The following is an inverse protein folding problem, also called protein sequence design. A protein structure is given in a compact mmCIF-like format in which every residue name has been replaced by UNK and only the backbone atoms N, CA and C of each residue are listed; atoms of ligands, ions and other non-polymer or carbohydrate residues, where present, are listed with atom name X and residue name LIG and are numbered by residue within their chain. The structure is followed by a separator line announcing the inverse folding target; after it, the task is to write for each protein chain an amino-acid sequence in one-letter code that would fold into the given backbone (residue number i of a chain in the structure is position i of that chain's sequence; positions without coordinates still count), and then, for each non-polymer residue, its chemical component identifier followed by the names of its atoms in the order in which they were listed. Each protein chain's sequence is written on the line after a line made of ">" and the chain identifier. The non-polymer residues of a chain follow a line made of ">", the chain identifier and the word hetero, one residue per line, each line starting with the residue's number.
data_IF_692940686917
#
_entry.id   IF_692940686917
#
_cell.length_a   1.000
_cell.length_b   1.000
_cell.length_c   1.000
_cell.angle_alpha   90.00
_cell.angle_beta   90.00
_cell.angle_gamma   90.00
#
_symmetry.space_group_name_H-M   'P 1'
#
loop_
_entity.id
_entity.type
_entity.pdbx_description
1 polymer ?
#
# COMPACT_ATOMS: atom_id res chain seq x y z
N UNK A 1 -10.66 17.08 -10.13
CA UNK A 1 -11.42 16.71 -8.66
C UNK A 1 -11.21 15.47 -8.47
N UNK A 2 -10.08 14.81 -7.10
CA UNK A 2 -10.45 13.75 -7.08
C UNK A 2 -11.67 12.66 -6.76
N UNK A 3 -11.55 11.60 -7.17
CA UNK A 3 -12.77 11.02 -7.13
C UNK A 3 -12.67 9.64 -5.42
N UNK A 4 -13.30 10.19 -4.88
CA UNK A 4 -13.56 9.41 -3.86
C UNK A 4 -13.85 7.93 -3.40
N UNK A 5 -13.31 6.89 -3.31
CA UNK A 5 -13.40 5.44 -3.64
C UNK A 5 -13.22 4.50 -2.22
N UNK A 6 -14.33 4.47 -1.53
CA UNK A 6 -14.33 3.52 -0.16
C UNK A 6 -14.71 2.07 -0.51
N UNK A 7 -14.04 1.47 0.15
CA UNK A 7 -14.24 0.16 0.73
C UNK A 7 -14.22 -0.63 2.61
N UNK A 8 -14.93 -1.35 2.59
CA UNK A 8 -15.27 -1.52 4.02
C UNK A 8 -15.06 -2.88 4.18
N UNK A 9 -14.59 -3.54 5.44
CA UNK A 9 -14.10 -4.86 5.45
C UNK A 9 -15.24 -4.85 6.91
N UNK A 10 -15.56 -6.26 7.22
CA UNK A 10 -16.28 -6.59 8.82
C UNK A 10 -15.09 -7.49 8.77
N UNK A 11 -14.00 -7.88 9.96
CA UNK A 11 -13.33 -9.06 10.71
C UNK A 11 -13.69 -9.45 12.13
N UNK A 12 -13.95 -11.14 11.96
CA UNK A 12 -13.90 -11.33 13.07
C UNK A 12 -12.86 -11.31 14.20
N UNK A 13 -13.04 -11.27 15.85
CA UNK A 13 -11.74 -11.13 16.29
C UNK A 13 -10.48 -11.45 16.30
N UNK A 14 -9.03 -11.50 15.89
CA UNK A 14 -8.00 -12.01 15.29
C UNK A 14 -8.01 -12.60 13.58
N UNK A 15 -9.23 -11.89 12.86
CA UNK A 15 -9.44 -12.12 11.80
C UNK A 15 -8.51 -11.39 10.46
N UNK A 16 -8.40 -11.28 9.69
CA UNK A 16 -7.36 -11.47 8.43
C UNK A 16 -8.06 -11.06 7.28
N UNK A 17 -8.25 -10.31 6.15
CA UNK A 17 -8.28 -10.32 5.37
C UNK A 17 -6.97 -9.61 4.22
N UNK A 18 -7.17 -10.40 2.74
CA UNK A 18 -6.26 -9.91 1.68
C UNK A 18 -7.07 -9.38 0.73
N UNK A 19 -6.62 -7.99 0.39
CA UNK A 19 -6.97 -7.34 -0.92
C UNK A 19 -5.52 -6.75 -1.66
N UNK A 20 -6.13 -5.99 -2.52
CA UNK A 20 -5.51 -5.70 -3.62
C UNK A 20 -6.03 -4.43 -4.52
N UNK A 21 -4.99 -3.85 -4.93
CA UNK A 21 -5.74 -2.72 -6.32
C UNK A 21 -5.47 -3.43 -7.36
N UNK A 22 -5.79 -4.18 -7.74
CA UNK A 22 -6.11 -4.62 -9.33
C UNK A 22 -7.19 -5.28 -9.47
N UNK A 23 -7.39 -5.09 -11.14
CA UNK A 23 -8.05 -5.17 -11.68
C UNK A 23 -8.58 -7.20 -11.68
N UNK A 24 -8.05 -7.60 -11.40
CA UNK A 24 -8.50 -8.91 -11.54
C UNK A 24 -9.63 -9.34 -10.71
N UNK A 25 -10.41 -9.52 -11.45
CA UNK A 25 -12.27 -10.13 -11.29
C UNK A 25 -12.37 -11.60 -10.55
N UNK A 26 -11.29 -12.63 -10.36
CA UNK A 26 -11.07 -13.90 -9.79
C UNK A 26 -11.20 -13.70 -7.88
N UNK A 27 -10.68 -13.07 -7.67
CA UNK A 27 -10.98 -12.45 -5.98
C UNK A 27 -11.81 -11.86 -5.49
N UNK A 28 -12.83 -12.19 -5.08
CA UNK A 28 -14.15 -10.65 -4.49
C UNK A 28 -12.98 -10.12 -3.25
N UNK A 29 -13.06 -8.91 -4.12
CA UNK A 29 -12.13 -7.60 -3.08
C UNK A 29 -11.30 -6.70 -4.25
N UNK A 30 -11.90 -6.86 -5.55
CA UNK A 30 -10.99 -5.79 -6.16
C UNK A 30 -11.47 -4.19 -5.91
N UNK A 31 -10.12 -2.92 -6.26
CA UNK A 31 -10.91 -2.04 -6.09
C UNK A 31 -10.45 -1.07 -7.34
N UNK A 32 -10.16 -1.76 -8.54
CA UNK A 32 -10.14 -0.98 -9.57
C UNK A 32 -9.30 -0.02 -9.75
N UNK A 33 -7.72 0.28 -9.27
CA UNK A 33 -7.15 1.35 -9.09
C UNK A 33 -5.90 1.55 -9.88
N UNK A 34 -5.89 0.93 -11.68
CA UNK A 34 -4.99 1.19 -12.49
C UNK A 34 -6.05 1.38 -13.51
N UNK A 35 -5.03 2.63 -13.72
CA UNK A 35 -5.34 3.10 -15.17
C UNK A 35 -5.22 2.65 -16.59
N UNK A 36 -6.38 2.04 -17.14
CA UNK A 36 -6.41 1.72 -18.95
C UNK A 36 -5.48 2.44 -19.43
N UNK A 37 -5.12 3.66 -19.17
CA UNK A 37 -4.26 4.38 -20.52
C UNK A 37 -2.68 4.58 -19.94
N UNK A 38 -2.33 3.92 -21.03
CA UNK A 38 -0.62 4.32 -20.98
C UNK A 38 -0.17 5.75 -20.72
N UNK A 39 -0.96 7.16 -21.03
CA UNK A 39 -0.12 8.38 -20.53
C UNK A 39 -1.28 8.61 -19.35
N UNK A 40 -1.58 7.37 -18.79
CA UNK A 40 -2.60 7.87 -17.32
C UNK A 40 -1.83 7.39 -15.79
N UNK A 41 -1.37 8.24 -15.02
CA UNK A 41 -0.92 8.00 -13.51
C UNK A 41 -2.34 8.65 -12.68
N UNK A 42 -2.42 7.45 -11.86
CA UNK A 42 -3.37 7.49 -10.77
C UNK A 42 -2.33 8.18 -9.33
N UNK A 43 -2.98 9.04 -8.48
CA UNK A 43 -2.17 9.35 -7.51
C UNK A 43 -2.62 9.31 -6.42
N UNK A 44 -3.50 7.93 -5.63
CA UNK A 44 -4.06 7.66 -4.60
C UNK A 44 -3.66 8.04 -3.32
N UNK A 45 -4.83 8.81 -2.59
CA UNK A 45 -4.31 8.69 -0.70
C UNK A 45 -4.96 8.08 -0.46
N UNK A 46 -4.38 7.08 0.76
CA UNK A 46 -5.21 5.76 1.35
C UNK A 46 -5.37 6.60 2.62
N UNK A 47 -6.91 6.47 3.46
CA UNK A 47 -6.78 7.23 4.58
C UNK A 47 -7.59 5.64 4.85
N UNK A 48 -7.65 5.33 6.51
CA UNK A 48 -8.09 4.18 7.45
C UNK A 48 -8.97 5.06 8.39
N UNK A 49 -10.17 4.12 8.12
CA UNK A 49 -11.11 4.57 9.39
C UNK A 49 -11.58 3.14 9.73
N UNK A 50 -11.72 3.17 11.46
CA UNK A 50 -12.09 1.68 11.52
C UNK A 50 -13.13 1.94 13.23
N UNK A 51 -13.74 0.83 13.13
CA UNK A 51 -15.28 1.14 14.37
C UNK A 51 -14.37 0.79 15.98
N UNK A 52 -13.04 0.28 16.16
CA UNK A 52 -12.49 0.21 17.23
C UNK A 52 -10.88 0.54 17.65
N UNK A 53 -10.59 1.59 16.50
CA UNK A 53 -9.22 1.78 15.99
C UNK A 53 -7.90 1.09 16.33
N UNK A 54 -8.62 -0.49 16.54
CA UNK A 54 -7.21 -1.49 16.35
C UNK A 54 -7.18 -2.50 15.09
N UNK A 55 -7.78 -1.40 13.81
CA UNK A 55 -7.23 -2.48 12.32
C UNK A 55 -5.91 -1.83 12.29
N UNK A 56 -4.78 -3.02 11.71
CA UNK A 56 -3.68 -2.80 11.13
C UNK A 56 -3.62 -3.53 9.67
N UNK A 57 -3.28 -2.58 8.63
CA UNK A 57 -3.30 -2.36 7.23
C UNK A 57 -1.61 -2.32 7.41
N UNK A 58 -1.09 -3.64 6.49
CA UNK A 58 0.28 -3.87 5.92
C UNK A 58 0.30 -4.07 4.49
N UNK A 59 1.52 -2.94 3.70
CA UNK A 59 1.12 -2.89 2.91
C UNK A 59 2.33 -4.09 2.12
N UNK A 60 1.65 -4.54 1.12
CA UNK A 60 2.88 -5.56 -0.02
C UNK A 60 2.93 -5.00 -1.48
N UNK A 61 3.95 -5.67 -1.69
CA UNK A 61 4.80 -5.27 -3.03
C UNK A 61 5.43 -5.98 -4.03
N UNK A 62 5.61 -6.51 -4.64
CA UNK A 62 3.83 -7.14 -5.17
C UNK A 62 2.91 -7.45 -4.01
N UNK A 63 1.78 -7.52 -4.33
CA UNK A 63 0.86 -7.83 -3.90
C UNK A 63 0.96 -9.41 -2.48
N UNK A 64 2.12 -10.30 -3.12
CA UNK A 64 2.71 -11.25 -2.37
C UNK A 64 3.06 -11.38 -1.45
N UNK A 65 4.09 -10.29 -1.24
CA UNK A 65 5.68 -9.59 -0.82
C UNK A 65 5.22 -8.97 0.20
N UNK A 66 6.00 -8.97 1.23
CA UNK A 66 5.91 -8.09 2.54
C UNK A 66 6.77 -6.82 2.41
N UNK A 67 6.25 -5.54 2.66
CA UNK A 67 7.21 -4.22 2.16
C UNK A 67 7.95 -4.21 3.02
N UNK A 68 7.81 -4.20 4.15
CA UNK A 68 8.96 -4.51 4.86
C UNK A 68 9.26 -5.27 5.81
N UNK A 69 10.75 -5.49 5.46
CA UNK A 69 10.92 -6.91 6.48
C UNK A 69 12.42 -6.66 7.23
N UNK A 70 12.98 -7.33 8.26
CA UNK A 70 13.94 -7.29 8.76
C UNK A 70 15.13 -8.05 8.12
N UNK A 71 16.40 -7.96 7.59
CA UNK A 71 17.43 -9.09 7.46
C UNK A 71 17.60 -10.22 7.95
N UNK A 72 17.74 -10.06 9.76
CA UNK A 72 17.48 -10.90 10.51
C UNK A 72 16.49 -11.76 10.61
N UNK A 73 16.25 -13.20 9.58
CA UNK A 73 15.35 -14.27 9.98
C UNK A 73 13.54 -13.73 10.34
N UNK A 74 13.11 -13.75 9.27
CA UNK A 74 11.80 -13.80 8.78
C UNK A 74 11.27 -12.99 9.79
N UNK A 75 11.24 -11.43 9.98
CA UNK A 75 9.95 -10.96 10.39
C UNK A 75 8.98 -10.27 9.65
N UNK A 76 7.87 -11.43 9.30
CA UNK A 76 7.18 -10.77 8.34
C UNK A 76 5.77 -10.62 9.25
N UNK A 77 4.83 -9.28 8.69
CA UNK A 77 3.59 -9.83 9.52
C UNK A 77 3.13 -11.38 9.54
N UNK A 78 1.90 -11.75 10.49
CA UNK A 78 1.62 -12.91 10.42
C UNK A 78 0.82 -13.21 8.96
N UNK A 79 1.17 -14.26 8.54
CA UNK A 79 0.02 -14.41 7.30
C UNK A 79 -0.50 -16.50 7.53
N UNK A 80 -1.90 -16.71 7.23
CA UNK A 80 -2.20 -18.05 7.09
C UNK A 80 -1.31 -18.82 6.18
N UNK A 81 -0.66 -19.91 6.27
CA UNK A 81 -0.64 -21.06 7.41
C UNK A 81 0.24 -21.02 8.69
N UNK A 82 1.27 -19.61 8.44
CA UNK A 82 2.54 -19.53 9.37
C UNK A 82 2.04 -18.83 10.53
N UNK A 83 1.56 -19.16 12.02
CA UNK A 83 0.27 -18.42 12.81
C UNK A 83 1.82 -17.86 13.51
N UNK A 84 2.46 -16.50 13.17
CA UNK A 84 3.03 -15.68 13.69
C UNK A 84 2.00 -14.53 13.82
N UNK A 85 0.49 -14.95 14.20
CA UNK A 85 -0.67 -14.31 14.35
C UNK A 85 -0.65 -14.81 16.46
N UNK A 86 0.57 -15.46 16.96
CA UNK A 86 0.75 -15.61 18.21
C UNK A 86 2.03 -14.85 18.95
N UNK A 87 2.80 -14.52 17.58
CA UNK A 87 3.90 -13.47 18.53
C UNK A 87 3.52 -11.66 18.41
N UNK A 88 3.08 -11.10 18.99
CA UNK A 88 2.98 -10.20 19.28
C UNK A 88 4.26 -8.85 18.83
N UNK A 89 5.68 -9.49 18.80
CA UNK A 89 6.19 -8.48 18.08
C UNK A 89 6.36 -7.87 16.32
N UNK A 90 6.00 -9.45 15.67
CA UNK A 90 5.51 -9.44 14.46
C UNK A 90 4.79 -8.67 14.26
N UNK A 91 3.12 -8.66 14.97
CA UNK A 91 2.35 -8.36 14.13
C UNK A 91 2.76 -6.51 14.36
N UNK A 92 3.21 -5.96 15.02
CA UNK A 92 3.78 -4.53 15.09
C UNK A 92 4.60 -3.84 14.10
N UNK A 93 5.22 -4.84 13.19
CA UNK A 93 6.24 -4.13 12.09
C UNK A 93 5.52 -3.67 11.26
N UNK A 94 5.80 -2.48 10.99
CA UNK A 94 5.40 -1.95 9.53
C UNK A 94 3.85 -1.32 9.44
N UNK A 95 2.88 -1.94 10.45
CA UNK A 95 1.60 -1.53 9.80
C UNK A 95 1.39 -0.32 10.12
N UNK A 96 0.27 0.44 8.65
CA UNK A 96 -0.33 1.58 8.70
C UNK A 96 -1.60 1.68 9.84
N UNK A 97 -1.52 2.41 10.84
CA UNK A 97 -2.75 2.45 11.38
C UNK A 97 -4.04 3.62 10.92
N UNK A 98 -4.57 3.83 11.93
CA UNK A 98 -5.60 4.61 11.49
C UNK A 98 -5.07 6.56 11.81
N UNK A 99 -4.08 6.25 13.01
CA UNK A 99 -3.57 7.54 13.68
C UNK A 99 -2.54 7.81 12.49
N UNK A 100 -2.08 6.96 11.66
CA UNK A 100 -0.96 7.21 10.62
C UNK A 100 -1.48 7.93 9.59
N UNK A 101 -2.55 7.45 8.97
CA UNK A 101 -3.16 8.02 8.24
C UNK A 101 -4.54 8.03 8.04
N UNK A 102 -5.52 8.72 9.08
CA UNK A 102 -7.01 8.84 8.87
C UNK A 102 -7.63 9.42 7.70
N UNK A 103 -9.34 8.97 8.00
CA UNK A 103 -9.72 9.49 7.05
C UNK A 103 -10.03 11.08 6.03
N UNK A 104 -9.94 11.48 7.64
CA UNK A 104 -9.87 13.34 6.82
C UNK A 104 -8.32 13.54 6.52
N UNK A 105 -7.39 13.02 7.28
CA UNK A 105 -6.08 13.23 6.60
C UNK A 105 -4.77 12.49 6.20
N UNK A 106 -5.51 11.81 4.85
CA UNK A 106 -4.79 10.85 4.58
C UNK A 106 -3.46 10.92 4.41
N UNK A 107 -2.25 10.17 4.39
CA UNK A 107 -1.04 10.09 4.55
C UNK A 107 -0.49 9.30 3.60
N UNK A 108 -0.31 8.38 3.53
CA UNK A 108 -0.05 6.94 2.24
C UNK A 108 -0.54 8.17 1.37
N UNK A 109 0.50 7.56 0.14
CA UNK A 109 0.64 7.91 -1.27
C UNK A 109 0.51 6.79 -2.18
N UNK A 110 0.17 6.38 -3.00
CA UNK A 110 0.05 5.53 -3.72
C UNK A 110 0.07 6.07 -5.42
N UNK A 111 1.13 5.81 -6.37
CA UNK A 111 1.00 6.15 -8.01
C UNK A 111 0.82 5.00 -8.81
N UNK A 112 -0.03 4.39 -9.55
CA UNK A 112 -0.46 3.81 -10.28
C UNK A 112 -0.49 4.00 -11.96
N UNK A 113 0.82 3.24 -12.64
CA UNK A 113 0.70 3.19 -13.64
C UNK A 113 -0.19 1.80 -14.49
N UNK A 114 -0.37 1.78 -15.89
CA UNK A 114 -1.06 0.83 -16.48
C UNK A 114 -0.27 -0.67 -16.43
N UNK A 115 -0.40 -2.06 -16.02
CA UNK A 115 0.36 -2.88 -16.05
C UNK A 115 1.58 -2.77 -15.17
N UNK A 116 1.43 -2.41 -14.21
CA UNK A 116 2.48 -2.31 -12.74
C UNK A 116 1.81 -3.56 -12.27
N UNK A 117 2.95 -4.24 -11.49
CA UNK A 117 2.28 -5.02 -10.40
C UNK A 117 1.43 -4.67 -9.24
N UNK A 118 0.69 -5.37 -9.07
CA UNK A 118 -0.31 -5.22 -8.01
C UNK A 118 0.01 -4.55 -6.82
N UNK A 119 -0.52 -4.18 -5.88
CA UNK A 119 0.06 -3.10 -4.52
C UNK A 119 -1.11 -3.92 -4.08
N UNK A 120 -0.85 -4.22 -2.40
CA UNK A 120 -1.57 -5.55 -1.76
C UNK A 120 -1.25 -4.77 -0.54
N UNK A 121 -2.64 -5.27 0.12
CA UNK A 121 -2.97 -4.72 1.60
C UNK A 121 -3.47 -6.29 2.12
N UNK A 122 -2.69 -6.30 3.36
CA UNK A 122 -2.79 -6.88 4.51
C UNK A 122 -4.09 -6.26 5.54
N UNK A 123 -5.35 -6.66 5.87
CA UNK A 123 -5.86 -5.89 6.71
C UNK A 123 -5.88 -7.26 7.96
N UNK A 124 -5.47 -6.74 9.63
CA UNK A 124 -5.96 -7.53 10.07
C UNK A 124 -6.63 -7.13 11.41
N UNK A 125 -7.61 -7.41 12.14
CA UNK A 125 -8.33 -7.22 13.43
C UNK A 125 -7.17 -7.62 14.88
N UNK A 126 -6.80 -6.78 15.27
CA UNK A 126 -6.14 -6.68 16.73
C UNK A 126 -6.86 -6.64 17.32
N UNK A 127 -8.21 -6.08 17.30
CA UNK A 127 -9.49 -6.18 18.43
C UNK A 127 -10.17 -7.23 19.12
N UNK A 128 -10.09 -7.79 20.49
CA UNK A 128 -10.94 -9.07 21.15
C UNK A 128 -12.70 -9.09 20.61
N UNK A 129 -12.58 -7.92 19.57
CA UNK A 129 -14.25 -8.06 19.31
C UNK A 129 -14.31 -7.83 17.66
N UNK A 130 -15.31 -8.43 16.97
CA UNK A 130 -15.47 -8.21 15.10
C UNK A 130 -15.77 -6.43 15.09
N UNK A 131 -14.85 -5.87 14.43
CA UNK A 131 -14.06 -4.63 14.17
C UNK A 131 -14.09 -4.64 12.28
N UNK A 132 -15.11 -3.40 12.24
CA UNK A 132 -15.33 -2.71 10.74
C UNK A 132 -14.05 -2.03 10.52
N UNK A 133 -13.43 -1.75 9.15
CA UNK A 133 -12.31 -0.78 8.41
C UNK A 133 -13.18 -0.79 7.40
N UNK A 134 -13.26 0.80 7.41
CA UNK A 134 -13.02 1.60 5.72
C UNK A 134 -12.05 1.73 5.14
N UNK A 135 -11.66 1.59 4.21
CA UNK A 135 -10.05 2.15 3.26
C UNK A 135 -11.02 3.02 2.69
N UNK A 136 -10.53 4.65 2.52
CA UNK A 136 -11.03 5.60 1.89
C UNK A 136 -9.95 5.93 0.82
N UNK A 137 -10.37 6.02 -0.78
CA UNK A 137 -8.98 6.25 -1.78
C UNK A 137 -9.64 7.34 -2.35
N UNK A 138 -8.58 8.23 -1.99
CA UNK A 138 -8.77 9.72 -3.07
C UNK A 138 -7.80 9.27 -4.21
N UNK A 139 -8.61 9.25 -5.22
CA UNK A 139 -7.93 9.44 -6.42
C UNK A 139 -7.90 10.33 -7.18
N UNK A 140 -6.58 11.27 -7.82
CA UNK A 140 -6.58 11.87 -8.70
C UNK A 140 -5.82 11.16 -9.77
N UNK A 141 -6.39 11.18 -11.08
CA UNK A 141 -6.33 11.41 -12.04
C UNK A 141 -5.48 12.26 -12.91
N UNK A 142 -3.81 11.54 -13.24
CA UNK A 142 -2.51 13.12 -13.81
C UNK A 142 -2.38 12.34 -15.03
N UNK A 143 -2.44 13.38 -16.40
CA UNK A 143 -1.88 12.86 -17.10
C UNK A 143 -0.40 13.23 -17.05
N UNK A 144 0.57 12.36 -17.74
CA UNK A 144 1.58 11.77 -18.05
C UNK A 144 1.87 12.64 -19.53
N UNK A 145 3.09 13.51 -19.37
CA UNK A 145 3.74 14.44 -20.22
C UNK A 145 5.17 13.51 -20.09
N UNK A 146 6.08 13.22 -21.57
CA UNK A 146 7.02 12.71 -22.02
C UNK A 146 7.95 14.49 -22.01
N UNK A 147 8.90 14.44 -20.93
CA UNK A 147 10.12 14.94 -20.92
C UNK A 147 11.47 14.40 -21.15
N UNK A 148 11.73 15.30 -22.15
CA UNK A 148 13.61 14.71 -22.58
C UNK A 148 14.25 14.96 -21.59
N UNK A 149 14.87 13.57 -21.23
CA UNK A 149 16.12 13.59 -20.23
C UNK A 149 16.86 14.90 -19.94
N UNK A 150 17.19 15.45 -21.24
CA UNK A 150 18.33 16.83 -21.24
C UNK A 150 17.64 18.32 -20.94
N UNK A 151 16.13 17.88 -20.93
CA UNK A 151 15.83 19.42 -20.32
C UNK A 151 15.36 19.33 -19.09
N UNK A 152 15.37 18.05 -17.99
CA UNK A 152 15.34 18.05 -16.20
C UNK A 152 16.60 18.66 -16.05
N UNK A 153 16.11 19.84 -15.16
CA UNK A 153 16.78 19.87 -13.55
C UNK A 153 17.90 18.87 -13.10
N UNK A 154 18.58 19.08 -12.20
CA UNK A 154 18.99 18.29 -11.28
C UNK A 154 18.49 18.15 -10.57
N UNK A 155 17.92 18.96 -9.87
CA UNK A 155 16.70 18.76 -8.51
C UNK A 155 15.60 17.60 -9.01
N UNK A 156 14.99 18.18 -10.28
CA UNK A 156 14.07 17.27 -10.78
C UNK A 156 14.44 15.77 -11.20
N UNK A 157 15.57 15.37 -11.81
CA UNK A 157 16.26 14.34 -11.93
C UNK A 157 16.34 13.62 -10.28
N UNK A 158 16.60 14.17 -9.25
CA UNK A 158 16.59 14.02 -7.99
C UNK A 158 15.32 13.83 -7.37
N UNK A 159 14.53 14.14 -7.73
CA UNK A 159 13.03 13.87 -7.51
C UNK A 159 12.39 13.03 -7.95
N UNK A 160 12.74 12.61 -9.26
CA UNK A 160 12.25 11.70 -9.91
C UNK A 160 12.93 10.22 -9.51
N UNK A 161 14.27 10.38 -9.06
CA UNK A 161 14.81 9.38 -8.23
C UNK A 161 14.34 8.79 -7.09
N UNK A 162 13.86 10.05 -6.29
CA UNK A 162 13.15 9.67 -5.36
C UNK A 162 11.44 9.20 -5.42
N UNK A 163 11.23 9.41 -6.42
CA UNK A 163 10.23 8.85 -6.57
C UNK A 163 9.90 7.80 -7.68
N UNK A 164 10.96 7.29 -7.78
CA UNK A 164 11.07 6.08 -8.46
C UNK A 164 11.54 5.07 -6.90
N UNK A 165 12.57 5.69 -6.05
CA UNK A 165 12.99 4.88 -5.14
C UNK A 165 11.59 4.85 -4.12
N UNK A 166 10.74 5.90 -3.71
CA UNK A 166 9.59 5.92 -3.15
C UNK A 166 8.33 5.34 -3.54
N UNK A 167 8.13 5.50 -4.87
CA UNK A 167 7.00 4.87 -5.65
C UNK A 167 7.00 3.61 -5.61
N UNK A 168 8.33 3.04 -6.52
CA UNK A 168 8.48 1.56 -6.23
C UNK A 168 10.12 1.25 -5.50
N UNK A 169 9.98 0.74 -4.05
CA UNK A 169 11.35 -0.12 -3.51
C UNK A 169 11.86 -1.36 -4.34
N UNK A 170 11.58 -1.07 -5.89
CA UNK A 170 11.74 -2.17 -6.71
C UNK A 170 13.08 -2.51 -6.64
N UNK A 171 13.47 -3.59 -5.94
CA UNK A 171 14.51 -4.30 -6.06
C UNK A 171 15.81 -3.84 -5.03
N UNK A 172 15.42 -4.97 -4.13
CA UNK A 172 16.69 -4.70 -3.18
C UNK A 172 18.41 -4.31 -3.44
N UNK A 173 19.03 -3.42 -3.92
CA UNK A 173 20.32 -3.05 -3.41
C UNK A 173 20.41 -1.96 -2.57
N UNK A 174 20.55 -2.46 -0.83
CA UNK A 174 21.06 -1.21 -0.12
C UNK A 174 22.82 -2.10 -0.33
N UNK A 175 23.85 -0.71 -0.34
CA UNK A 175 24.61 -1.40 -0.23
C UNK A 175 24.91 -1.07 -1.80
N UNK A 176 24.84 -0.43 -2.70
CA UNK A 176 26.43 0.24 -3.28
C UNK A 176 26.46 1.89 -3.51
N UNK A 177 27.12 2.05 -2.24
CA UNK A 177 27.72 3.22 -1.98
C UNK A 177 29.10 2.93 -3.15
N UNK A 178 28.59 3.97 -4.08
CA UNK A 178 29.72 4.10 -5.52
C UNK A 178 30.68 5.18 -4.99
N UNK A 179 31.86 4.95 -5.61
CA UNK A 179 33.09 4.39 -4.44
C UNK A 179 33.68 6.16 -4.10
#
# INVERSE_FOLDING_TARGET
>A
QPITYDRAYILGAGGHYDTDISDDVAAAGDLGLYPDNTMTLYEILVGMKSTSGSMLCYPRYPANEWFITLEEGGFIPPTPPTPAAADNNLRYLGPWTEEITPTDRPQVRLHTIKKEESIGFYLYNDAPIPNKVVLVMLVNRCLLKYVPKGSLTDKELERARELLHAGLMARGHWGETVP
#
